data_IF_032783362120
#
_entry.id   IF_032783362120
#
_cell.length_a   1.000
_cell.length_b   1.000
_cell.length_c   1.000
_cell.angle_alpha   90.00
_cell.angle_beta   90.00
_cell.angle_gamma   90.00
#
_symmetry.space_group_name_H-M   'P 1'
#
loop_
_entity.id
_entity.type
_entity.pdbx_description
1 polymer ?
#
# COMPACT_ATOMS: atom_id res chain seq x y z
N UNK A 1 10.48 -38.53 -56.85
CA UNK A 1 10.75 -38.85 -55.49
C UNK A 1 11.05 -37.77 -54.70
N UNK A 2 9.95 -36.73 -54.37
CA UNK A 2 10.37 -35.60 -53.15
C UNK A 2 9.08 -35.91 -52.13
N UNK A 3 8.74 -36.68 -51.15
CA UNK A 3 8.55 -36.92 -50.01
C UNK A 3 8.74 -36.32 -48.89
N UNK A 4 8.29 -35.56 -47.92
CA UNK A 4 8.37 -35.54 -46.88
C UNK A 4 9.65 -34.08 -46.10
N UNK A 5 9.24 -33.26 -46.20
CA UNK A 5 9.83 -32.34 -46.22
C UNK A 5 9.21 -30.66 -45.21
N UNK A 6 7.78 -31.30 -45.97
CA UNK A 6 6.65 -30.21 -45.45
C UNK A 6 5.77 -30.15 -44.45
N UNK A 7 6.05 -31.20 -43.04
CA UNK A 7 5.10 -32.09 -42.84
C UNK A 7 6.12 -31.92 -41.40
N UNK A 8 7.07 -31.95 -41.47
CA UNK A 8 8.21 -31.58 -39.66
C UNK A 8 8.21 -30.11 -39.43
N UNK A 9 7.89 -29.53 -40.24
CA UNK A 9 8.21 -28.11 -40.04
C UNK A 9 7.21 -27.66 -38.61
N UNK A 10 5.44 -27.84 -39.23
CA UNK A 10 4.29 -27.22 -38.31
C UNK A 10 4.72 -28.26 -37.11
N UNK A 11 5.38 -29.43 -36.94
CA UNK A 11 5.08 -29.78 -35.20
C UNK A 11 6.35 -29.15 -34.61
N UNK A 12 7.40 -28.67 -34.82
CA UNK A 12 7.84 -27.64 -33.89
C UNK A 12 7.43 -26.50 -33.43
N UNK A 13 6.36 -25.72 -33.88
CA UNK A 13 5.68 -24.76 -33.15
C UNK A 13 4.25 -25.56 -32.12
N UNK A 14 5.12 -26.66 -31.46
CA UNK A 14 4.09 -26.59 -30.40
C UNK A 14 4.94 -26.81 -28.54
N UNK A 15 6.16 -26.24 -28.82
CA UNK A 15 6.75 -25.71 -27.58
C UNK A 15 6.10 -24.36 -27.02
N UNK A 16 5.06 -24.46 -26.51
CA UNK A 16 5.10 -22.91 -25.82
C UNK A 16 5.47 -23.72 -24.34
N UNK A 17 6.43 -23.03 -24.03
CA UNK A 17 7.43 -22.69 -22.80
C UNK A 17 6.67 -22.33 -22.21
N UNK A 18 5.77 -23.17 -21.84
CA UNK A 18 4.90 -22.40 -19.60
C UNK A 18 6.10 -22.28 -19.19
N UNK A 19 7.19 -20.83 -18.90
CA UNK A 19 8.00 -20.55 -18.22
C UNK A 19 7.15 -20.99 -17.14
N UNK A 20 7.92 -22.00 -15.93
CA UNK A 20 7.31 -22.19 -15.05
C UNK A 20 7.80 -20.14 -14.32
N UNK A 21 6.53 -20.32 -13.49
CA UNK A 21 6.10 -18.95 -12.56
C UNK A 21 6.42 -19.37 -11.48
N UNK A 22 7.64 -19.22 -11.12
CA UNK A 22 8.31 -19.59 -9.77
C UNK A 22 7.32 -18.52 -8.94
N UNK A 23 5.99 -18.74 -8.08
CA UNK A 23 6.00 -17.77 -7.10
C UNK A 23 7.37 -16.72 -6.63
N UNK A 24 7.32 -15.43 -6.59
CA UNK A 24 8.23 -15.18 -5.25
C UNK A 24 8.24 -15.27 -4.04
N UNK A 25 9.11 -15.82 -3.59
CA UNK A 25 9.13 -15.62 -2.41
C UNK A 25 9.38 -14.36 -1.47
N UNK A 26 7.77 -14.07 -0.84
CA UNK A 26 7.85 -12.73 0.31
C UNK A 26 8.80 -12.96 1.27
N UNK A 27 9.58 -11.98 1.55
CA UNK A 27 10.25 -11.91 2.59
C UNK A 27 9.48 -12.22 4.16
N UNK A 28 9.90 -12.80 5.36
CA UNK A 28 8.69 -12.81 6.57
C UNK A 28 8.53 -11.60 6.93
N UNK A 29 9.39 -11.18 6.90
CA UNK A 29 9.72 -9.08 7.30
C UNK A 29 8.60 -8.54 7.25
N UNK A 30 8.27 -8.66 5.41
CA UNK A 30 7.47 -8.24 4.79
C UNK A 30 5.89 -7.94 5.01
N UNK A 31 5.53 -9.25 6.43
CA UNK A 31 4.55 -9.73 6.66
C UNK A 31 4.13 -8.97 8.27
N UNK A 32 5.36 -7.91 8.89
CA UNK A 32 5.31 -7.60 10.26
C UNK A 32 5.99 -5.71 9.80
N UNK A 33 6.28 -5.90 9.06
CA UNK A 33 7.02 -4.37 8.54
C UNK A 33 5.36 -3.71 8.43
N UNK A 34 5.74 -1.82 8.96
CA UNK A 34 4.27 -1.13 8.91
C UNK A 34 4.76 -0.91 7.16
N UNK A 35 3.40 -0.52 6.61
CA UNK A 35 2.77 -0.44 5.47
C UNK A 35 3.12 0.99 5.10
N UNK A 36 3.56 1.20 3.90
CA UNK A 36 4.12 2.63 3.60
C UNK A 36 2.88 3.90 3.71
N UNK A 37 1.36 2.92 3.34
CA UNK A 37 0.87 3.79 3.76
C UNK A 37 -0.71 3.29 4.08
N UNK A 38 -1.89 3.56 5.10
CA UNK A 38 -2.62 2.97 5.45
C UNK A 38 -3.97 3.70 5.48
N UNK A 39 -4.97 3.30 6.33
CA UNK A 39 -6.28 3.72 6.60
C UNK A 39 -6.13 5.42 5.99
N UNK A 40 -6.72 5.03 4.69
CA UNK A 40 -7.10 6.13 3.80
C UNK A 40 -8.49 6.53 4.10
N UNK A 41 -8.76 8.26 4.44
CA UNK A 41 -10.26 8.51 4.27
C UNK A 41 -10.58 9.68 3.47
N UNK A 42 -11.36 10.11 3.21
CA UNK A 42 -11.89 11.51 2.39
C UNK A 42 -12.41 11.98 3.62
N UNK A 43 -11.90 13.52 3.54
CA UNK A 43 -12.71 14.70 3.90
C UNK A 43 -13.67 14.76 3.79
N UNK A 44 -15.36 15.52 4.63
CA UNK A 44 -16.60 14.95 4.47
C UNK A 44 -16.82 16.22 3.18
N UNK A 45 -16.25 17.02 2.80
CA UNK A 45 -16.66 18.08 1.23
C UNK A 45 -15.68 17.63 0.28
N UNK A 46 -14.54 15.98 0.22
CA UNK A 46 -13.78 15.70 -0.55
C UNK A 46 -12.65 16.06 -0.56
N UNK A 47 -12.20 17.85 -0.29
CA UNK A 47 -11.04 18.32 -0.57
C UNK A 47 -9.72 17.77 -0.38
N UNK A 48 -9.87 16.89 0.85
CA UNK A 48 -8.62 16.54 1.39
C UNK A 48 -8.60 15.02 1.56
N UNK A 49 -7.64 13.89 1.54
CA UNK A 49 -7.12 12.45 1.64
C UNK A 49 -6.17 12.84 2.88
N UNK A 50 -6.91 12.01 3.79
CA UNK A 50 -5.98 11.75 4.97
C UNK A 50 -5.60 9.79 5.00
N UNK A 51 -4.59 9.86 5.55
CA UNK A 51 -4.07 8.08 5.70
C UNK A 51 -2.89 8.42 6.63
N UNK A 52 -2.60 7.21 7.18
CA UNK A 52 -1.23 6.89 7.79
C UNK A 52 -0.22 6.75 7.82
N UNK A 53 1.10 7.05 7.73
CA UNK A 53 2.03 6.44 7.14
C UNK A 53 3.63 6.00 8.33
N UNK A 54 4.53 5.44 7.91
CA UNK A 54 5.73 5.75 8.84
C UNK A 54 6.13 7.09 9.16
N UNK A 55 6.42 7.22 10.67
CA UNK A 55 7.02 8.61 10.88
C UNK A 55 7.87 8.20 12.21
N UNK A 56 9.39 7.96 11.85
CA UNK A 56 10.37 6.83 13.08
C UNK A 56 10.45 5.37 13.12
N UNK A 57 9.18 4.71 12.55
CA UNK A 57 8.80 3.78 13.02
C UNK A 57 7.44 3.45 13.20
N UNK A 58 6.73 4.49 13.49
CA UNK A 58 5.21 5.03 14.27
C UNK A 58 4.54 5.20 13.11
N UNK A 59 3.21 4.75 12.76
CA UNK A 59 2.49 5.27 11.97
C UNK A 59 1.55 6.55 12.52
N UNK A 60 1.76 8.00 11.72
CA UNK A 60 1.26 8.98 11.88
C UNK A 60 0.03 9.15 10.72
N UNK A 61 -0.36 10.22 10.85
CA UNK A 61 -1.52 11.24 10.20
C UNK A 61 -1.03 11.83 9.29
N UNK A 62 -0.63 11.76 7.82
CA UNK A 62 -0.65 12.59 6.82
C UNK A 62 -1.71 13.12 6.39
N UNK A 63 -1.76 13.96 5.69
CA UNK A 63 -2.61 14.90 4.97
C UNK A 63 -2.80 15.62 3.69
N UNK A 64 -3.18 15.10 2.47
CA UNK A 64 -3.39 16.08 1.59
C UNK A 64 -4.50 16.46 0.55
N UNK A 65 -4.45 17.46 0.41
CA UNK A 65 -5.62 17.61 -1.29
C UNK A 65 -5.67 17.06 -2.07
N UNK A 66 -7.23 16.85 -2.37
CA UNK A 66 -7.77 15.17 -2.77
C UNK A 66 -6.75 15.58 -4.43
N UNK A 67 -6.94 16.72 -4.80
CA UNK A 67 -6.12 17.02 -6.44
C UNK A 67 -4.75 17.23 -6.76
N UNK A 68 -4.24 17.35 -5.15
CA UNK A 68 -2.59 17.47 -5.11
C UNK A 68 -2.15 15.66 -4.09
N UNK A 69 -0.63 15.59 -4.96
CA UNK A 69 -0.32 14.56 -4.11
C UNK A 69 1.24 14.58 -3.44
N UNK A 70 1.40 15.98 -2.80
CA UNK A 70 2.10 16.42 -1.51
C UNK A 70 1.38 16.45 -0.22
N UNK A 71 2.27 15.45 0.53
CA UNK A 71 1.29 15.44 1.97
C UNK A 71 1.65 16.47 2.85
N UNK A 72 1.17 16.87 4.33
CA UNK A 72 2.04 17.19 4.90
C UNK A 72 1.80 16.38 6.39
N UNK A 73 2.15 15.95 6.94
CA UNK A 73 2.39 15.15 8.61
C UNK A 73 1.88 16.16 9.35
N UNK A 74 0.66 15.73 9.78
CA UNK A 74 0.24 16.56 10.97
C UNK A 74 0.50 15.84 12.45
N UNK A 75 0.88 14.87 12.05
CA UNK A 75 1.24 14.14 14.24
C UNK A 75 2.62 13.71 13.48
N UNK A 76 3.04 13.72 15.22
CA UNK A 76 4.88 13.19 15.12
C UNK A 76 4.80 12.57 16.11
N UNK A 77 3.69 11.57 16.42
CA UNK A 77 4.29 10.82 17.91
C UNK A 77 5.72 9.24 17.56
N UNK A 78 6.32 9.31 18.05
CA UNK A 78 7.16 8.32 18.33
C UNK A 78 6.86 7.15 19.31
N UNK A 79 6.45 6.93 20.69
CA UNK A 79 5.88 6.15 21.06
C UNK A 79 5.17 5.05 20.62
N UNK A 80 4.15 4.92 20.31
CA UNK A 80 2.86 4.29 19.51
C UNK A 80 2.54 4.44 18.18
N UNK A 81 1.93 3.70 17.51
CA UNK A 81 1.33 3.98 16.21
C UNK A 81 -0.20 4.78 16.40
N UNK A 82 -1.02 5.33 16.10
CA UNK A 82 -2.42 6.69 15.73
C UNK A 82 -2.90 5.47 15.53
N UNK A 83 -3.76 4.75 16.53
CA UNK A 83 -4.54 3.44 15.60
C UNK A 83 -5.91 3.54 14.89
N UNK A 84 -6.19 4.56 15.58
CA UNK A 84 -7.76 5.17 15.41
C UNK A 84 -7.55 6.67 15.07
N UNK A 85 -8.01 7.19 13.60
CA UNK A 85 -8.66 8.82 14.01
C UNK A 85 -9.67 8.65 12.49
N UNK A 86 -10.42 10.04 12.97
CA UNK A 86 -11.53 10.29 12.10
C UNK A 86 -11.79 11.86 11.27
N UNK A 87 -12.10 11.98 10.86
CA UNK A 87 -12.89 13.67 9.95
C UNK A 87 -13.92 14.34 11.39
N UNK A 88 -13.64 15.12 11.86
CA UNK A 88 -15.00 15.84 12.67
C UNK A 88 -15.48 16.77 11.77
N UNK A 89 -14.88 17.14 10.65
CA UNK A 89 -15.06 17.82 9.56
C UNK A 89 -14.35 18.44 8.88
N UNK A 90 -14.74 19.30 8.05
CA UNK A 90 -13.28 19.19 6.31
C UNK A 90 -12.21 20.19 7.02
N UNK A 91 -11.79 19.96 8.02
CA UNK A 91 -11.09 20.85 8.80
C UNK A 91 -10.14 20.62 9.70
N UNK A 92 -10.75 19.40 10.31
CA UNK A 92 -10.22 19.17 12.02
C UNK A 92 -10.60 17.29 12.10
N UNK A 93 -9.20 17.04 12.41
CA UNK A 93 -9.55 15.44 12.61
C UNK A 93 -9.23 15.07 13.89
N UNK A 94 -9.94 14.56 14.41
CA UNK A 94 -9.48 13.84 16.01
C UNK A 94 -8.82 12.33 15.53
N UNK A 95 -8.12 12.01 16.64
CA UNK A 95 -7.08 10.41 16.72
C UNK A 95 -7.11 10.23 18.26
N UNK A 96 -7.36 9.16 18.11
CA UNK A 96 -6.75 8.68 20.08
C UNK A 96 -5.56 8.59 20.12
N UNK A 97 -5.28 9.37 21.87
CA UNK A 97 -3.99 9.30 22.42
C UNK A 97 -4.05 8.75 23.67
N UNK A 98 -3.11 8.06 24.16
CA UNK A 98 -3.04 7.59 25.47
C UNK A 98 -2.10 7.77 26.00
N UNK A 99 -2.02 8.33 27.07
CA UNK A 99 -0.92 8.56 27.84
C UNK A 99 -0.48 7.27 28.91
N UNK A 100 1.07 6.64 28.63
CA UNK A 100 1.21 5.76 29.24
C UNK A 100 0.13 4.34 30.38
N UNK A 101 -1.33 4.48 29.95
CA UNK A 101 -2.15 3.87 30.08
C UNK A 101 -2.77 4.70 31.46
N UNK A 102 -3.17 5.71 31.10
CA UNK A 102 -3.98 6.58 32.33
C UNK A 102 -5.22 6.78 31.86
N UNK A 103 -5.95 5.78 31.33
CA UNK A 103 -7.73 6.11 30.57
C UNK A 103 -8.50 6.27 31.96
#
# INVERSE_FOLDING_TARGET
>A
MKVCIFSVVTVLLSLNLTAMNIPRRIPLEDFFRNPEKANFQLSPQGDYISYTAPYKGRMNIFVRPAEADTPVQITFETDRDIRAYFWANNRRILFLKDNDGDE
#
